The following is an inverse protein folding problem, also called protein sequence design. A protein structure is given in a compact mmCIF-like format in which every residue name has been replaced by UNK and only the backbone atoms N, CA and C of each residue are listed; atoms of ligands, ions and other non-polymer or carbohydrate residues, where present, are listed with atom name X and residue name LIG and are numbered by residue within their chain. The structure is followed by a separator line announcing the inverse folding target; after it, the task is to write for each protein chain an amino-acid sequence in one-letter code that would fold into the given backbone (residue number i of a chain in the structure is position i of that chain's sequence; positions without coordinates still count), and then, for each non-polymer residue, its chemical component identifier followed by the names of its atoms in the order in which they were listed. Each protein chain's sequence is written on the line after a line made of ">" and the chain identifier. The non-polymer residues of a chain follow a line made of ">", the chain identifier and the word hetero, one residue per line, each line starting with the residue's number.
data_IF_655178725944
#
_entry.id   IF_655178725944
#
_cell.length_a   1.000
_cell.length_b   1.000
_cell.length_c   1.000
_cell.angle_alpha   90.00
_cell.angle_beta   90.00
_cell.angle_gamma   90.00
#
_symmetry.space_group_name_H-M   'P 1'
#
loop_
_entity.id
_entity.type
_entity.pdbx_description
1 polymer ?
#
# COMPACT_ATOMS: atom_id res chain seq x y z
N UNK A 1 8.46 -20.68 1.70
CA UNK A 1 7.30 -21.46 1.59
C UNK A 1 7.31 -22.32 3.20
N UNK A 2 7.67 -22.76 3.77
CA UNK A 2 7.82 -23.50 5.50
C UNK A 2 6.57 -22.24 6.15
N UNK A 3 7.26 -20.85 6.38
CA UNK A 3 6.62 -19.72 6.85
C UNK A 3 5.58 -19.59 6.42
N UNK A 4 5.36 -19.36 5.37
CA UNK A 4 3.76 -18.79 5.10
C UNK A 4 2.91 -20.01 5.07
N UNK A 5 3.25 -21.42 4.83
CA UNK A 5 2.26 -22.44 5.31
C UNK A 5 2.02 -22.54 6.93
N UNK A 6 2.64 -22.15 7.54
CA UNK A 6 2.58 -22.00 8.65
C UNK A 6 1.98 -20.83 9.50
N UNK A 7 1.83 -19.84 8.41
CA UNK A 7 1.07 -18.66 8.90
C UNK A 7 -0.43 -18.59 8.97
N UNK A 8 -0.41 -19.63 7.36
CA UNK A 8 -2.04 -20.52 7.27
C UNK A 8 -2.45 -20.78 8.44
N UNK A 9 -2.25 -20.87 9.42
CA UNK A 9 -2.83 -21.84 10.76
C UNK A 9 -3.07 -20.74 11.79
N UNK A 10 -2.92 -18.98 11.09
CA UNK A 10 -3.06 -18.31 12.38
C UNK A 10 -3.83 -16.95 11.79
N UNK A 11 -5.04 -16.88 12.64
CA UNK A 11 -6.38 -16.38 12.00
C UNK A 11 -6.08 -14.98 11.59
N UNK A 12 -5.14 -14.25 11.68
CA UNK A 12 -4.85 -12.73 11.32
C UNK A 12 -3.96 -12.47 10.24
N UNK A 13 -3.26 -13.63 10.06
CA UNK A 13 -2.56 -13.51 8.65
C UNK A 13 -3.06 -14.84 7.70
N UNK A 14 -4.35 -16.01 7.84
CA UNK A 14 -4.61 -16.68 7.01
C UNK A 14 -5.10 -16.39 6.12
N UNK A 15 -5.59 -15.42 5.79
CA UNK A 15 -6.15 -15.21 4.43
C UNK A 15 -5.13 -14.58 3.61
N UNK A 16 -4.20 -13.73 3.84
CA UNK A 16 -3.14 -13.13 3.22
C UNK A 16 -1.72 -14.22 2.63
N UNK A 17 -1.56 -15.14 3.54
CA UNK A 17 -0.72 -16.35 3.80
C UNK A 17 -1.31 -17.31 2.53
N UNK A 18 -2.74 -17.97 2.58
CA UNK A 18 -3.22 -18.39 1.50
C UNK A 18 -3.39 -18.12 0.10
N UNK A 19 -3.26 -16.54 0.14
CA UNK A 19 -3.56 -15.86 -1.54
C UNK A 19 -2.18 -15.55 -1.78
N UNK A 20 -1.23 -15.53 -1.47
CA UNK A 20 0.48 -16.12 -1.72
C UNK A 20 0.54 -16.97 -2.21
N UNK A 21 0.15 -18.35 -1.63
CA UNK A 21 0.44 -19.13 -2.05
C UNK A 21 -0.34 -20.23 -2.75
N UNK A 22 -2.04 -19.62 -2.72
CA UNK A 22 -2.71 -20.16 -4.10
C UNK A 22 -2.43 -19.03 -5.65
N UNK A 23 -1.71 -17.72 -4.99
CA UNK A 23 -1.74 -17.69 -6.41
C UNK A 23 -0.34 -17.30 -6.89
N UNK A 24 0.71 -18.14 -6.42
CA UNK A 24 1.87 -18.98 -6.54
C UNK A 24 2.84 -17.00 -6.62
N UNK A 25 2.74 -16.95 -5.56
CA UNK A 25 3.24 -15.27 -5.47
C UNK A 25 4.43 -15.09 -4.97
N UNK A 26 5.50 -16.15 -4.43
CA UNK A 26 6.68 -16.36 -4.16
C UNK A 26 7.49 -16.50 -5.56
N UNK A 27 8.29 -15.79 -6.27
CA UNK A 27 8.44 -15.77 -7.24
C UNK A 27 9.97 -15.92 -7.54
N UNK A 28 10.99 -15.99 -8.20
CA UNK A 28 12.33 -15.97 -8.06
C UNK A 28 12.58 -14.08 -8.48
N UNK A 29 13.16 -13.72 -7.21
CA UNK A 29 13.26 -12.44 -7.73
C UNK A 29 14.49 -11.72 -6.63
N UNK A 30 15.45 -11.10 -7.43
CA UNK A 30 16.75 -10.69 -7.13
C UNK A 30 16.75 -9.72 -5.98
N UNK A 31 15.40 -8.91 -5.80
CA UNK A 31 15.47 -7.75 -4.90
C UNK A 31 15.31 -8.40 -3.75
N UNK A 32 14.49 -10.05 -3.45
CA UNK A 32 14.01 -10.26 -2.16
C UNK A 32 15.15 -11.73 -2.11
N UNK A 33 15.98 -12.31 -3.04
CA UNK A 33 16.27 -13.51 -2.86
C UNK A 33 17.42 -13.50 -3.48
N UNK A 34 18.66 -12.47 -2.74
CA UNK A 34 20.25 -12.68 -3.19
C UNK A 34 20.97 -12.62 -2.60
N UNK A 35 21.24 -14.47 -2.24
CA UNK A 35 21.93 -14.91 -1.46
C UNK A 35 23.62 -14.52 -1.83
N UNK A 36 24.06 -13.34 -2.72
CA UNK A 36 25.70 -12.60 -3.06
C UNK A 36 25.35 -10.83 -2.20
N UNK A 37 24.11 -10.92 -1.72
CA UNK A 37 24.29 -10.23 -0.62
C UNK A 37 23.94 -10.55 0.63
N UNK A 38 23.80 -11.76 0.80
CA UNK A 38 24.16 -11.55 2.65
C UNK A 38 25.58 -11.58 2.86
N UNK A 39 25.45 -10.57 3.69
CA UNK A 39 26.64 -10.31 4.71
C UNK A 39 26.40 -10.88 6.44
N UNK A 40 26.91 -10.15 7.05
CA UNK A 40 26.47 -10.78 8.58
C UNK A 40 25.20 -10.42 9.19
N UNK A 41 24.40 -9.94 8.30
CA UNK A 41 23.09 -9.62 8.54
C UNK A 41 22.22 -10.39 7.66
N UNK A 42 20.75 -10.66 8.48
CA UNK A 42 19.83 -11.79 7.80
C UNK A 42 18.46 -10.50 8.22
N UNK A 43 17.49 -11.11 7.07
CA UNK A 43 16.54 -10.09 6.85
C UNK A 43 15.61 -11.01 8.30
N UNK A 44 15.10 -9.72 8.35
CA UNK A 44 14.30 -10.54 10.03
C UNK A 44 12.77 -11.14 9.53
N UNK A 45 12.57 -12.27 9.29
CA UNK A 45 11.32 -12.84 9.09
C UNK A 45 10.46 -13.68 10.09
N UNK A 46 9.26 -13.73 10.23
CA UNK A 46 9.00 -14.63 11.71
C UNK A 46 9.40 -16.19 11.02
N UNK A 47 9.38 -17.02 12.06
CA UNK A 47 9.87 -18.09 11.89
C UNK A 47 8.81 -19.29 11.90
N UNK A 48 9.19 -20.79 11.54
CA UNK A 48 7.91 -21.35 11.40
C UNK A 48 7.15 -22.34 12.50
N UNK A 49 7.62 -21.31 13.81
CA UNK A 49 6.42 -21.65 15.09
C UNK A 49 6.09 -20.58 15.58
N UNK A 50 4.88 -20.56 15.64
CA UNK A 50 3.53 -19.24 15.96
C UNK A 50 4.45 -19.42 17.26
N UNK A 51 4.35 -18.20 17.66
CA UNK A 51 4.71 -17.19 18.99
C UNK A 51 3.42 -17.79 20.03
N UNK A 52 3.49 -17.79 20.94
CA UNK A 52 3.30 -18.14 22.34
C UNK A 52 3.17 -16.87 23.67
N UNK A 53 2.00 -16.61 23.96
CA UNK A 53 1.88 -15.24 25.42
C UNK A 53 2.73 -14.48 25.17
N UNK A 54 2.72 -13.74 23.67
CA UNK A 54 3.63 -12.06 23.37
C UNK A 54 2.47 -11.21 24.42
N UNK A 55 3.17 -10.60 24.97
CA UNK A 55 2.71 -9.52 25.53
C UNK A 55 2.43 -8.48 24.52
N UNK A 56 1.77 -7.43 24.82
CA UNK A 56 0.97 -6.17 23.98
C UNK A 56 2.39 -5.98 23.00
N UNK A 57 3.28 -5.54 23.92
CA UNK A 57 4.24 -4.73 23.00
C UNK A 57 4.87 -6.07 21.60
N UNK A 58 5.42 -7.01 22.01
CA UNK A 58 5.63 -7.97 21.33
C UNK A 58 4.65 -8.73 20.19
N UNK A 59 3.63 -8.79 20.24
CA UNK A 59 2.24 -8.73 19.43
C UNK A 59 2.65 -7.40 18.22
N UNK A 60 2.57 -6.25 18.77
CA UNK A 60 2.61 -5.64 17.87
C UNK A 60 4.03 -5.41 16.55
N UNK A 61 4.93 -5.44 17.83
CA UNK A 61 6.27 -6.20 16.90
C UNK A 61 6.36 -7.17 15.88
N UNK A 62 5.18 -8.25 16.34
CA UNK A 62 5.17 -9.59 15.47
C UNK A 62 4.70 -9.34 14.31
N UNK A 63 3.38 -9.05 14.77
CA UNK A 63 2.47 -8.18 13.32
C UNK A 63 3.16 -6.95 12.45
N UNK A 64 3.51 -6.53 12.45
CA UNK A 64 4.68 -5.37 12.07
C UNK A 64 5.67 -6.10 10.92
N UNK A 65 6.29 -6.67 11.33
CA UNK A 65 7.28 -7.81 10.95
C UNK A 65 6.28 -9.13 10.02
N UNK A 66 5.29 -9.38 10.67
CA UNK A 66 4.78 -10.70 9.76
C UNK A 66 4.13 -9.73 8.54
N UNK A 67 3.19 -9.06 8.62
CA UNK A 67 2.62 -7.98 7.32
C UNK A 67 3.72 -7.41 6.66
N UNK A 68 5.06 -6.92 6.72
CA UNK A 68 6.05 -6.88 5.85
C UNK A 68 6.32 -7.86 5.19
N UNK A 69 6.77 -8.99 5.62
CA UNK A 69 7.05 -10.57 5.35
C UNK A 69 5.90 -10.95 3.96
N UNK A 70 4.81 -10.53 4.27
CA UNK A 70 3.60 -10.97 3.30
C UNK A 70 3.70 -9.78 2.56
N UNK A 71 3.97 -8.83 2.78
CA UNK A 71 3.47 -7.57 1.77
C UNK A 71 5.00 -7.89 0.21
N UNK A 72 5.64 -8.31 0.98
CA UNK A 72 7.04 -8.71 -0.12
C UNK A 72 6.55 -9.19 -1.08
N UNK A 73 5.35 -10.11 -0.96
CA UNK A 73 4.95 -10.86 -2.06
C UNK A 73 4.24 -10.80 -2.86
N UNK A 74 2.91 -9.65 -2.43
CA UNK A 74 2.06 -9.24 -2.74
C UNK A 74 2.41 -8.84 -4.12
N UNK A 75 1.24 -8.53 -5.20
CA UNK A 75 1.73 -7.30 -6.12
C UNK A 75 1.53 -5.94 -5.98
N UNK A 76 1.79 -5.12 -6.56
CA UNK A 76 2.00 -3.98 -6.40
C UNK A 76 0.64 -2.96 -6.82
N UNK A 77 0.61 -2.17 -5.65
CA UNK A 77 -0.66 -1.56 -5.82
C UNK A 77 -0.88 -0.52 -6.72
N UNK A 78 -2.13 -0.49 -7.54
CA UNK A 78 -2.69 0.08 -8.48
C UNK A 78 -2.92 1.67 -8.31
N UNK A 79 -3.21 2.62 -8.61
CA UNK A 79 -3.78 3.64 -8.48
C UNK A 79 -4.43 4.77 -10.38
N UNK A 80 -5.35 4.84 -10.18
CA UNK A 80 -5.94 5.56 -11.36
C UNK A 80 -5.44 7.33 -11.03
N UNK A 81 -4.21 7.64 -11.91
CA UNK A 81 -3.61 9.15 -11.57
C UNK A 81 -4.84 10.14 -12.84
N UNK A 82 -5.37 11.20 -11.97
CA UNK A 82 -5.92 12.59 -12.94
C UNK A 82 -5.28 13.57 -12.72
N UNK A 83 -4.33 14.01 -13.67
CA UNK A 83 -3.91 15.45 -13.73
C UNK A 83 -4.77 16.11 -14.29
N UNK A 84 -5.37 17.02 -13.72
CA UNK A 84 -6.08 18.59 -13.84
C UNK A 84 -5.13 20.14 -14.51
N UNK A 85 -5.19 20.40 -15.47
CA UNK A 85 -4.82 22.19 -15.43
C UNK A 85 -5.65 22.99 -15.73
N UNK A 86 -6.08 24.05 -14.53
CA UNK A 86 -6.33 25.43 -15.02
C UNK A 86 -6.64 26.25 -15.21
N UNK A 87 -6.54 26.99 -16.04
CA UNK A 87 -5.80 28.27 -16.70
C UNK A 87 -6.81 29.48 -16.05
N UNK A 88 -5.97 30.65 -15.29
CA UNK A 88 -7.28 31.45 -14.63
C UNK A 88 -6.01 32.86 -14.63
N UNK A 89 -6.83 34.06 -15.59
CA UNK A 89 -5.89 34.71 -15.42
C UNK A 89 -4.57 34.72 -16.29
N UNK A 90 -4.17 34.17 -17.35
CA UNK A 90 -2.81 33.60 -17.73
C UNK A 90 -2.18 33.19 -16.80
N UNK A 91 -2.22 32.56 -15.59
CA UNK A 91 -1.81 31.56 -14.47
C UNK A 91 -2.37 30.26 -15.11
N UNK A 92 -1.60 28.79 -14.94
CA UNK A 92 -2.02 27.86 -14.91
C UNK A 92 -1.73 27.06 -13.58
N UNK A 93 -2.69 26.45 -13.02
CA UNK A 93 -2.74 25.49 -12.24
C UNK A 93 -2.95 23.98 -11.69
N UNK A 94 -2.10 23.35 -11.25
CA UNK A 94 -2.45 21.92 -11.98
C UNK A 94 -2.75 21.34 -10.35
N UNK A 95 -3.75 20.60 -10.76
CA UNK A 95 -4.68 19.58 -9.61
C UNK A 95 -4.21 18.65 -9.92
N UNK A 96 -3.82 17.42 -8.71
CA UNK A 96 -3.67 16.04 -9.07
C UNK A 96 -4.79 15.12 -8.66
N UNK A 97 -5.29 14.79 -8.47
CA UNK A 97 -6.23 13.30 -7.66
C UNK A 97 -5.30 12.07 -7.80
N UNK A 98 -5.84 11.18 -7.14
CA UNK A 98 -5.01 9.84 -6.83
C UNK A 98 -6.20 9.11 -6.35
N UNK A 99 -6.98 7.66 -7.21
CA UNK A 99 -7.92 6.44 -7.01
C UNK A 99 -7.17 5.26 -6.36
N UNK A 100 -7.47 4.75 -5.45
CA UNK A 100 -6.44 3.12 -5.71
C UNK A 100 -7.63 2.12 -6.61
N UNK A 101 -7.30 1.39 -7.68
CA UNK A 101 -7.80 0.73 -8.20
C UNK A 101 -8.05 -1.03 -7.85
N UNK A 102 -5.73 -0.66 -7.42
CA UNK A 102 -6.14 -1.96 -6.74
C UNK A 102 -5.05 -2.00 -5.66
N UNK A 103 -5.76 -2.68 -4.72
CA UNK A 103 -5.46 -2.63 -3.10
C UNK A 103 -3.33 -3.16 -2.97
N UNK A 104 -2.88 -4.32 -4.04
CA UNK A 104 -2.08 -5.03 -3.71
C UNK A 104 -1.59 -5.51 -2.26
N UNK A 105 0.07 -5.03 -2.32
CA UNK A 105 0.71 -5.43 -0.78
C UNK A 105 -0.29 -4.59 -0.08
N UNK A 106 -0.49 -2.89 0.03
CA UNK A 106 -1.49 -2.30 0.99
C UNK A 106 -2.89 -3.11 1.20
N UNK A 107 -2.89 -4.37 0.91
CA UNK A 107 -3.95 -4.44 1.75
C UNK A 107 -4.00 -5.94 2.91
N UNK A 108 -2.55 -5.90 2.55
CA UNK A 108 -1.97 -6.80 4.08
C UNK A 108 -2.34 -5.80 4.94
N UNK A 109 -2.31 -4.02 5.16
CA UNK A 109 -2.12 -2.91 6.37
C UNK A 109 -3.51 -2.44 6.43
N UNK A 110 -4.42 -3.72 5.68
CA UNK A 110 -5.54 -3.07 5.53
C UNK A 110 -6.92 -2.48 4.80
N UNK A 111 -5.45 -1.67 4.20
CA UNK A 111 -6.14 -0.79 2.74
C UNK A 111 -7.01 -1.73 2.02
N UNK A 112 -8.45 -1.35 1.77
CA UNK A 112 -9.15 -2.01 0.42
C UNK A 112 -10.08 -0.75 -0.34
N UNK A 113 -10.02 -1.36 -1.11
CA UNK A 113 -10.79 -0.44 -1.87
C UNK A 113 -12.46 0.37 -1.30
N UNK A 114 -12.46 1.37 -1.31
CA UNK A 114 -13.75 1.58 -0.32
C UNK A 114 -15.10 1.10 -0.99
N UNK A 115 -16.17 -0.05 -0.66
CA UNK A 115 -17.38 -0.10 -1.44
C UNK A 115 -17.82 0.71 -1.44
N UNK A 116 -17.68 2.18 -0.78
CA UNK A 116 -18.96 3.34 -1.09
C UNK A 116 -18.30 4.61 -1.84
N UNK A 117 -17.17 4.02 -2.51
CA UNK A 117 -15.92 5.51 -2.98
C UNK A 117 -16.05 6.53 -2.48
N UNK A 118 -16.19 6.29 -1.23
CA UNK A 118 -15.59 7.24 0.15
C UNK A 118 -13.82 6.85 0.58
N UNK A 119 -13.53 7.81 -0.30
CA UNK A 119 -11.74 7.84 -0.33
C UNK A 119 -11.35 7.87 0.66
N UNK A 120 -10.53 7.35 1.26
CA UNK A 120 -9.28 7.13 1.74
C UNK A 120 -8.88 9.03 2.56
N UNK A 121 -8.31 9.52 3.44
CA UNK A 121 -7.66 10.68 3.72
C UNK A 121 -6.70 11.33 2.75
N UNK A 122 -6.53 10.02 1.80
CA UNK A 122 -5.02 10.03 1.09
C UNK A 122 -5.81 9.61 -0.27
N UNK A 123 -6.72 9.52 -0.72
CA UNK A 123 -7.27 9.30 -2.33
C UNK A 123 -8.38 10.57 -2.71
N UNK A 124 -7.65 11.64 -3.15
CA UNK A 124 -8.67 12.51 -3.57
C UNK A 124 -9.05 12.49 -4.82
N UNK A 125 -10.31 12.22 -5.38
CA UNK A 125 -10.56 12.09 -6.31
C UNK A 125 -11.07 14.05 -6.74
N UNK A 126 -10.68 13.70 -7.89
CA UNK A 126 -11.09 15.17 -8.93
C UNK A 126 -13.09 14.81 -8.94
N UNK A 127 -13.33 16.02 -9.08
CA UNK A 127 -14.52 16.74 -9.54
C UNK A 127 -14.56 16.13 -11.20
N UNK A 128 -14.97 15.22 -12.40
CA UNK A 128 -15.20 15.08 -13.52
C UNK A 128 -15.21 16.74 -13.79
N UNK A 129 -14.78 17.06 -14.84
CA UNK A 129 -14.81 18.23 -15.66
C UNK A 129 -14.81 17.91 -17.35
N UNK A 130 -15.16 18.79 -18.42
CA UNK A 130 -14.62 18.75 -19.57
C UNK A 130 -13.43 19.58 -19.85
N UNK A 131 -13.01 19.27 -20.80
CA UNK A 131 -12.20 19.81 -21.77
C UNK A 131 -12.36 21.50 -22.21
N UNK A 132 -12.35 22.29 -21.56
CA UNK A 132 -12.93 23.73 -22.06
C UNK A 132 -14.03 24.31 -21.21
N UNK A 133 -14.28 23.23 -19.65
CA UNK A 133 -15.18 23.82 -19.41
C UNK A 133 -14.43 25.06 -18.38
N UNK A 134 -15.67 26.04 -18.66
CA UNK A 134 -15.49 27.38 -17.84
C UNK A 134 -15.41 27.21 -16.16
N UNK A 135 -14.53 27.88 -15.04
CA UNK A 135 -14.67 27.79 -13.97
C UNK A 135 -14.06 28.93 -13.18
N UNK A 136 -14.91 29.28 -12.23
CA UNK A 136 -14.70 30.50 -11.38
C UNK A 136 -13.89 30.06 -10.26
N UNK A 137 -13.06 31.37 -10.01
CA UNK A 137 -12.36 31.01 -9.04
C UNK A 137 -13.16 31.47 -7.69
N UNK A 138 -13.43 30.64 -6.59
CA UNK A 138 -14.07 31.26 -5.51
C UNK A 138 -12.86 31.81 -4.43
N UNK A 139 -12.16 31.10 -4.30
CA UNK A 139 -11.09 31.82 -3.22
C UNK A 139 -9.53 31.06 -3.60
N UNK A 140 -8.69 32.42 -3.29
CA UNK A 140 -7.46 32.12 -3.59
C UNK A 140 -6.20 32.08 -2.19
N UNK A 141 -5.84 30.94 -1.66
CA UNK A 141 -5.78 31.16 -0.76
C UNK A 141 -3.34 30.65 -1.00
N UNK A 142 -2.57 31.96 -0.47
CA UNK A 142 -1.15 31.10 -1.05
C UNK A 142 -0.64 30.79 1.05
N UNK A 143 -0.14 29.66 0.77
CA UNK A 143 0.41 29.23 1.98
C UNK A 143 2.33 29.24 1.60
N UNK A 144 2.63 29.84 2.32
CA UNK A 144 4.00 29.66 2.68
C UNK A 144 4.62 28.04 2.93
N UNK A 145 5.19 27.44 2.15
CA UNK A 145 6.05 26.06 2.40
C UNK A 145 7.27 26.82 2.93
N UNK A 146 7.09 25.95 4.61
CA UNK A 146 8.55 26.62 5.20
C UNK A 146 9.19 25.14 5.19
N UNK A 147 10.44 24.97 4.52
CA UNK A 147 11.16 23.81 4.10
C UNK A 147 12.29 24.02 5.29
#
# INVERSE_FOLDING_TARGET
>A
MKTLECLTGNAGYESYASQILQNRWVRPNKRIFDNKKISDHFAIIPTTQLPKNLSEPEQKLYDLVTRRFMAVFFPAAEFLVTTRFTEVAGHRFKSEGRVMTKPGWLAVYGREIPASGKNSDNDRLLVPVSPGEAVLADKVLADELVT
#
